data_IF_330435909586
#
_entry.id   IF_330435909586
#
_cell.length_a   1.000
_cell.length_b   1.000
_cell.length_c   1.000
_cell.angle_alpha   90.00
_cell.angle_beta   90.00
_cell.angle_gamma   90.00
#
_symmetry.space_group_name_H-M   'P 1'
#
loop_
_entity.id
_entity.type
_entity.pdbx_description
1 polymer ?
#
# COMPACT_ATOMS: atom_id res chain seq x y z
N UNK A 1 -6.17 -8.99 -33.16
CA UNK A 1 -5.47 -9.90 -32.34
C UNK A 1 -5.82 -10.15 -31.09
N UNK A 2 -6.78 -11.20 -30.75
CA UNK A 2 -7.49 -11.20 -29.90
C UNK A 2 -6.90 -10.54 -28.35
N UNK A 3 -6.99 -10.35 -27.62
CA UNK A 3 -6.50 -10.34 -26.38
C UNK A 3 -6.81 -11.53 -25.24
N UNK A 4 -6.31 -12.57 -24.93
CA UNK A 4 -6.69 -13.82 -24.24
C UNK A 4 -6.19 -13.51 -22.84
N UNK A 5 -7.11 -13.87 -21.72
CA UNK A 5 -6.17 -13.74 -20.44
C UNK A 5 -7.46 -13.33 -19.52
N UNK A 6 -7.02 -13.40 -18.04
CA UNK A 6 -7.82 -13.63 -17.26
C UNK A 6 -8.17 -12.14 -16.63
N UNK A 7 -9.50 -11.89 -16.64
CA UNK A 7 -10.59 -10.39 -16.63
C UNK A 7 -10.67 -10.05 -15.49
N UNK A 8 -11.12 -11.18 -14.22
CA UNK A 8 -11.80 -11.39 -13.26
C UNK A 8 -10.55 -12.19 -12.34
N UNK A 9 -10.24 -11.95 -10.86
CA UNK A 9 -9.96 -12.80 -10.13
C UNK A 9 -9.96 -12.57 -9.09
N UNK A 10 -10.76 -13.79 -8.31
CA UNK A 10 -11.52 -14.03 -6.93
C UNK A 10 -10.00 -14.81 -6.54
N UNK A 11 -9.49 -14.26 -5.31
CA UNK A 11 -8.88 -15.03 -4.14
C UNK A 11 -9.37 -15.19 -2.79
N UNK A 12 -9.90 -16.18 -2.60
CA UNK A 12 -10.60 -16.61 -1.41
C UNK A 12 -10.07 -17.64 -0.25
N UNK A 13 -10.01 -17.13 0.89
CA UNK A 13 -9.59 -18.07 1.75
C UNK A 13 -8.13 -18.39 1.81
N UNK A 14 -6.98 -17.64 1.86
CA UNK A 14 -6.19 -17.65 1.35
C UNK A 14 -4.67 -17.52 2.44
N UNK A 15 -4.95 -18.38 3.69
CA UNK A 15 -4.42 -17.86 4.55
C UNK A 15 -2.75 -17.97 4.66
N UNK A 16 -2.22 -18.64 3.77
CA UNK A 16 -0.90 -19.01 3.54
C UNK A 16 -0.18 -18.06 2.75
N UNK A 17 -1.11 -16.90 1.80
CA UNK A 17 -0.74 -16.32 1.01
C UNK A 17 0.16 -15.08 1.08
N UNK A 18 1.08 -14.62 0.95
CA UNK A 18 1.92 -13.97 1.51
C UNK A 18 2.22 -12.64 0.64
N UNK A 19 2.09 -12.60 -0.78
CA UNK A 19 2.59 -11.64 -1.74
C UNK A 19 1.63 -11.96 -3.01
N UNK A 20 1.18 -11.11 -3.85
CA UNK A 20 0.21 -10.73 -5.02
C UNK A 20 0.90 -10.59 -5.78
N UNK A 21 1.04 -10.90 -7.09
CA UNK A 21 2.07 -10.15 -8.08
C UNK A 21 1.01 -10.09 -9.27
N UNK A 22 0.72 -9.23 -10.01
CA UNK A 22 0.04 -9.17 -11.49
C UNK A 22 1.18 -7.91 -12.12
N UNK A 23 1.87 -8.59 -13.14
CA UNK A 23 2.28 -7.88 -14.68
C UNK A 23 1.97 -8.08 -15.48
N UNK A 24 1.86 -6.51 -15.93
CA UNK A 24 1.70 -6.75 -17.67
C UNK A 24 -0.26 -7.98 -17.58
N UNK A 25 -0.60 -7.86 -16.95
CA UNK A 25 -2.15 -8.06 -16.66
C UNK A 25 -3.21 -7.07 -17.52
N UNK A 26 -2.85 -6.89 -18.90
CA UNK A 26 -3.42 -5.97 -19.96
C UNK A 26 -5.22 -6.44 -20.11
N UNK A 27 -5.56 -7.33 -19.63
CA UNK A 27 -7.31 -7.63 -19.53
C UNK A 27 -8.05 -7.44 -18.47
N UNK A 28 -7.01 -8.09 -17.08
CA UNK A 28 -7.36 -7.60 -15.98
C UNK A 28 -8.05 -6.62 -15.45
N UNK A 29 -9.43 -6.50 -14.58
CA UNK A 29 -10.42 -5.43 -14.90
C UNK A 29 -10.48 -5.65 -13.10
N UNK A 30 -10.93 -6.94 -12.67
CA UNK A 30 -11.01 -7.02 -11.67
C UNK A 30 -10.30 -7.82 -10.33
N UNK A 31 -9.45 -7.76 -9.20
CA UNK A 31 -9.38 -8.52 -8.43
C UNK A 31 -10.09 -8.19 -7.18
N UNK A 32 -10.19 -9.70 -6.71
CA UNK A 32 -11.03 -9.46 -5.17
C UNK A 32 -9.96 -10.35 -4.46
N UNK A 33 -9.71 -9.42 -3.17
CA UNK A 33 -9.20 -10.69 -2.07
C UNK A 33 -9.96 -10.44 -0.90
N UNK A 34 -10.97 -11.58 -0.48
CA UNK A 34 -11.29 -11.70 0.34
C UNK A 34 -10.91 -12.10 2.01
N UNK A 35 -10.56 -12.89 1.97
CA UNK A 35 -9.75 -13.93 3.38
C UNK A 35 -7.74 -14.15 3.08
N UNK A 36 -7.23 -12.82 2.92
CA UNK A 36 -5.74 -13.15 3.03
C UNK A 36 -4.77 -12.45 4.23
N UNK A 37 -4.67 -12.78 5.29
CA UNK A 37 -4.96 -12.05 6.69
C UNK A 37 -3.66 -11.46 6.16
N UNK A 38 -2.57 -12.91 6.26
CA UNK A 38 -0.62 -12.28 6.09
C UNK A 38 -0.18 -11.70 4.53
N UNK A 39 -1.19 -11.55 3.92
CA UNK A 39 -0.58 -10.89 2.60
C UNK A 39 -0.03 -9.62 2.97
N UNK A 40 1.12 -9.45 3.39
CA UNK A 40 1.90 -8.00 2.98
C UNK A 40 2.41 -7.38 2.03
N UNK A 41 2.43 -8.31 0.88
CA UNK A 41 3.03 -7.43 -0.95
C UNK A 41 1.97 -7.38 -1.63
N UNK A 42 1.75 -6.35 -2.29
CA UNK A 42 1.02 -6.31 -3.14
C UNK A 42 1.69 -5.45 -4.53
N UNK A 43 1.71 -6.78 -5.48
CA UNK A 43 2.58 -5.64 -6.70
C UNK A 43 1.29 -5.80 -7.87
N UNK A 44 1.66 -4.32 -8.59
CA UNK A 44 0.83 -3.91 -9.83
C UNK A 44 1.41 -3.60 -10.89
N UNK A 45 2.01 -3.93 -11.55
CA UNK A 45 2.39 -3.58 -12.91
C UNK A 45 1.87 -3.20 -14.51
N UNK A 46 1.62 -2.43 -14.73
CA UNK A 46 1.29 -2.41 -16.35
C UNK A 46 0.12 -3.29 -16.45
N UNK A 47 -0.97 -2.94 -15.44
CA UNK A 47 -2.36 -3.65 -15.57
C UNK A 47 -3.23 -2.61 -16.30
N UNK A 48 -3.62 -2.30 -17.48
CA UNK A 48 -4.04 -1.50 -18.03
C UNK A 48 -5.31 -0.79 -17.69
N UNK A 49 -5.89 -2.25 -17.62
CA UNK A 49 -7.82 -2.07 -17.44
C UNK A 49 -8.09 -2.26 -15.69
N UNK A 50 -7.17 -2.64 -14.39
CA UNK A 50 -7.39 -2.83 -12.98
C UNK A 50 -8.11 -1.40 -12.74
N UNK A 51 -8.83 -1.89 -11.91
CA UNK A 51 -9.39 -1.08 -11.63
C UNK A 51 -8.88 -0.47 -9.88
N UNK A 52 -7.50 0.16 -9.81
CA UNK A 52 -6.64 0.63 -8.81
C UNK A 52 -7.27 0.80 -7.47
N UNK A 53 -8.43 1.73 -7.93
CA UNK A 53 -9.25 2.16 -6.37
C UNK A 53 -9.90 1.34 -6.36
N UNK A 54 -10.42 0.45 -6.71
CA UNK A 54 -11.00 -0.83 -6.62
C UNK A 54 -9.86 -1.73 -5.15
N UNK A 55 -8.67 -2.13 -5.85
CA UNK A 55 -8.00 -3.07 -5.42
C UNK A 55 -7.53 -2.09 -4.13
N UNK A 56 -7.08 -0.89 -3.91
CA UNK A 56 -6.91 0.05 -2.65
C UNK A 56 -7.40 0.04 -1.85
N UNK A 57 -8.88 0.17 -2.15
CA UNK A 57 -10.09 0.32 -0.99
C UNK A 57 -9.80 -1.20 -0.35
N UNK A 58 -9.54 -2.14 -1.00
CA UNK A 58 -9.92 -3.37 -0.74
C UNK A 58 -8.91 -3.95 0.47
N UNK A 59 -7.81 -3.65 -0.02
CA UNK A 59 -6.11 -3.68 0.42
C UNK A 59 -6.83 -3.18 1.89
N UNK A 60 -6.58 -1.73 2.04
CA UNK A 60 -6.95 -0.72 2.91
C UNK A 60 -8.40 -1.42 4.16
N UNK A 61 -8.83 -2.08 3.77
CA UNK A 61 -10.37 -2.26 5.29
C UNK A 61 -10.02 -3.85 5.15
N UNK A 62 -9.36 -4.48 4.01
CA UNK A 62 -8.97 -6.00 4.68
C UNK A 62 -8.01 -6.08 6.15
N UNK A 63 -8.59 -7.28 6.99
CA UNK A 63 -7.76 -7.43 8.71
C UNK A 63 -5.84 -7.33 8.38
N UNK A 64 -5.38 -6.53 8.96
CA UNK A 64 -4.10 -6.99 8.74
C UNK A 64 -3.50 -7.76 9.91
N UNK A 65 -2.84 -8.22 9.37
CA UNK A 65 -1.65 -9.39 10.33
C UNK A 65 -0.46 -8.95 10.47
N UNK A 66 -0.03 -8.13 9.23
CA UNK A 66 1.40 -8.00 9.11
C UNK A 66 0.89 -6.10 8.21
N UNK A 67 2.39 -5.60 8.51
CA UNK A 67 2.36 -4.73 7.66
C UNK A 67 2.58 -4.76 6.09
N UNK A 68 1.44 -3.39 5.43
CA UNK A 68 1.25 -3.25 3.97
C UNK A 68 2.41 -3.05 3.56
N UNK A 69 2.87 -3.75 2.33
CA UNK A 69 3.78 -3.05 0.81
C UNK A 69 3.06 -2.87 -0.29
N UNK A 70 2.57 -1.66 -0.97
CA UNK A 70 1.76 -1.68 -2.13
C UNK A 70 2.67 -0.88 -2.83
N UNK A 71 3.11 -1.76 -4.66
CA UNK A 71 3.92 -1.33 -5.22
C UNK A 71 3.30 -0.99 -6.30
N UNK A 72 3.13 -0.01 -6.91
CA UNK A 72 2.06 0.42 -8.55
C UNK A 72 3.07 0.87 -8.93
N UNK A 73 2.62 0.61 -10.57
CA UNK A 73 3.39 0.87 -11.47
C UNK A 73 2.04 1.23 -12.63
N UNK A 74 1.21 2.66 -12.26
CA UNK A 74 0.33 2.45 -13.01
C UNK A 74 0.44 2.50 -14.48
N UNK A 75 -0.46 2.54 -15.69
CA UNK A 75 -0.48 2.63 -16.82
C UNK A 75 -1.53 4.30 -17.06
N UNK A 76 -1.83 4.77 -15.67
CA UNK A 76 -3.01 5.80 -16.15
C UNK A 76 -2.53 6.87 -14.51
N UNK A 77 -2.82 8.24 -15.04
CA UNK A 77 -3.02 9.09 -13.64
C UNK A 77 -3.47 8.60 -12.27
N UNK A 78 -2.95 8.94 -11.44
CA UNK A 78 -3.35 8.97 -10.25
C UNK A 78 -3.35 9.61 -9.22
N UNK A 79 -4.55 10.24 -8.59
CA UNK A 79 -4.74 11.25 -8.17
C UNK A 79 -4.42 10.99 -6.91
N UNK A 80 -3.20 11.55 -6.43
CA UNK A 80 -2.13 11.69 -5.18
C UNK A 80 -2.92 11.89 -4.15
N UNK A 81 -3.45 13.36 -3.97
CA UNK A 81 -4.33 13.56 -2.94
C UNK A 81 -5.30 12.90 -2.26
N UNK A 82 -6.63 12.05 -3.38
CA UNK A 82 -7.39 11.34 -2.97
C UNK A 82 -7.28 10.31 -2.38
N UNK A 83 -5.90 9.99 -3.16
CA UNK A 83 -5.18 8.31 -2.53
C UNK A 83 -4.64 8.71 -1.55
N UNK A 84 -3.67 9.81 -0.84
CA UNK A 84 -3.39 10.26 0.17
C UNK A 84 -4.24 10.16 1.89
N UNK A 85 -5.75 10.86 1.36
CA UNK A 85 -6.78 11.02 2.34
C UNK A 85 -7.16 9.57 2.28
N UNK A 86 -7.26 8.64 1.33
CA UNK A 86 -7.94 7.05 1.83
C UNK A 86 -6.94 6.58 2.84
N UNK A 87 -5.37 7.22 2.61
CA UNK A 87 -4.57 6.20 3.29
C UNK A 87 -4.59 6.70 4.84
N UNK A 88 -4.98 7.86 5.09
CA UNK A 88 -4.62 8.65 6.00
C UNK A 88 -6.27 8.73 6.91
N UNK A 89 -7.11 8.62 6.35
CA UNK A 89 -8.48 8.42 7.03
C UNK A 89 -8.65 7.19 7.73
N UNK A 90 -8.07 6.33 7.85
CA UNK A 90 -8.22 5.14 8.97
C UNK A 90 -7.47 4.82 10.00
N UNK A 91 -7.82 4.53 11.38
CA UNK A 91 -7.21 4.17 12.22
C UNK A 91 -6.08 2.79 11.80
N UNK A 92 -5.34 2.90 11.20
CA UNK A 92 -4.68 1.75 10.62
C UNK A 92 -3.69 1.25 11.85
N UNK A 93 -3.85 -0.11 12.09
CA UNK A 93 -3.03 -0.63 13.68
C UNK A 93 -1.82 -1.32 12.79
N UNK A 94 -1.48 -0.67 12.07
CA UNK A 94 0.09 -1.38 10.85
C UNK A 94 0.74 -0.06 10.19
N UNK A 95 2.04 -0.34 9.61
CA UNK A 95 2.45 0.49 8.91
C UNK A 95 2.20 0.21 7.27
N UNK A 96 1.41 1.36 6.58
CA UNK A 96 1.37 1.13 4.75
C UNK A 96 2.58 1.71 4.05
N UNK A 97 2.81 1.25 2.94
CA UNK A 97 3.90 1.46 2.27
C UNK A 97 2.98 1.64 0.72
N UNK A 98 3.14 2.88 0.06
CA UNK A 98 2.50 2.87 -1.36
C UNK A 98 3.73 3.47 -2.10
N UNK A 99 4.46 2.67 -3.06
CA UNK A 99 4.95 3.03 -3.90
C UNK A 99 4.73 3.78 -5.53
N UNK A 100 4.56 4.80 -5.62
CA UNK A 100 4.35 4.36 -7.25
C UNK A 100 5.53 4.75 -8.16
N UNK A 101 5.59 3.96 -9.27
CA UNK A 101 6.76 4.14 -10.01
C UNK A 101 6.48 4.24 -11.34
N UNK A 102 6.99 5.88 -11.73
CA UNK A 102 7.32 5.80 -13.35
C UNK A 102 8.15 5.80 -13.41
N UNK A 103 9.81 5.59 -13.30
CA UNK A 103 10.72 5.33 -13.69
C UNK A 103 10.18 4.27 -15.08
N UNK A 104 11.83 4.49 -16.28
CA UNK A 104 11.52 4.13 -17.41
C UNK A 104 13.03 3.71 -17.77
N UNK A 105 13.71 2.79 -17.81
CA UNK A 105 13.32 1.47 -17.42
C UNK A 105 13.18 1.62 -15.67
N UNK A 106 12.30 0.31 -14.74
CA UNK A 106 12.19 0.21 -13.54
C UNK A 106 13.29 0.59 -12.61
N UNK A 107 13.58 1.24 -11.72
CA UNK A 107 14.22 1.19 -10.68
C UNK A 107 14.20 0.26 -9.91
N UNK A 108 14.66 -1.57 -9.71
CA UNK A 108 14.40 -1.97 -9.01
C UNK A 108 15.31 -1.88 -7.79
N UNK A 109 16.44 -1.31 -7.77
CA UNK A 109 17.00 -0.91 -6.39
C UNK A 109 16.08 0.01 -5.61
N UNK A 110 15.79 0.68 -6.11
CA UNK A 110 14.68 1.55 -5.47
C UNK A 110 13.71 1.08 -4.43
N UNK A 111 13.06 0.47 -5.13
CA UNK A 111 12.01 -0.38 -4.79
C UNK A 111 12.47 -1.90 -3.96
N UNK A 112 13.40 -2.61 -3.84
CA UNK A 112 14.22 -3.38 -2.89
C UNK A 112 14.70 -2.51 -1.99
N UNK A 113 15.27 -1.50 -1.88
CA UNK A 113 15.62 -0.13 -0.69
C UNK A 113 14.52 0.03 0.66
N UNK A 114 13.35 0.78 -0.52
CA UNK A 114 11.61 1.31 0.18
C UNK A 114 11.35 0.25 1.19
N UNK A 115 11.54 -1.16 0.30
CA UNK A 115 10.69 -2.37 1.10
C UNK A 115 11.53 -2.56 2.10
N UNK A 116 13.05 -2.74 2.45
CA UNK A 116 14.22 -3.32 3.64
C UNK A 116 13.93 -2.08 4.51
N UNK A 117 13.80 -0.66 4.08
CA UNK A 117 13.51 0.45 5.08
C UNK A 117 11.61 -0.12 5.47
N UNK A 118 10.92 -0.39 4.87
CA UNK A 118 9.79 -0.56 5.98
C UNK A 118 9.73 -1.61 7.17
N UNK A 119 10.09 -2.60 6.14
CA UNK A 119 10.47 -4.01 7.12
C UNK A 119 11.21 -4.05 8.08
N UNK A 120 12.25 -2.83 8.13
CA UNK A 120 12.98 -2.48 9.75
C UNK A 120 12.56 -1.64 10.35
N UNK A 121 12.05 -0.16 9.89
CA UNK A 121 11.24 0.53 10.76
C UNK A 121 9.81 -0.53 11.29
N UNK A 122 9.17 -0.89 10.88
CA UNK A 122 8.40 -1.76 11.07
C UNK A 122 8.77 -2.61 12.40
N UNK A 123 9.75 -3.24 12.12
CA UNK A 123 9.82 -4.36 13.54
C UNK A 123 10.73 -3.33 14.23
N UNK A 124 11.68 -2.59 14.03
CA UNK A 124 11.43 -1.38 15.73
C UNK A 124 11.03 -1.30 16.20
N UNK A 125 9.97 -0.72 15.52
CA UNK A 125 8.31 0.07 16.41
C UNK A 125 7.82 -1.09 17.09
N UNK A 126 7.60 -2.52 16.35
CA UNK A 126 6.90 -3.57 17.30
C UNK A 126 8.03 -3.96 18.77
N UNK A 127 9.29 -4.03 18.37
CA UNK A 127 9.94 -3.90 19.38
C UNK A 127 10.21 -2.99 20.56
N UNK A 128 9.85 -1.68 20.22
CA UNK A 128 9.67 -0.60 21.19
C UNK A 128 8.29 -0.89 21.94
N UNK A 129 7.66 -1.35 21.27
CA UNK A 129 5.77 -1.39 22.03
C UNK A 129 5.92 -2.58 22.57
N UNK A 130 6.47 -3.62 22.63
CA UNK A 130 6.41 -4.53 23.06
C UNK A 130 6.99 -4.31 24.34
N UNK A 131 7.90 -4.22 24.46
CA UNK A 131 8.80 -3.90 25.48
C UNK A 131 9.39 -2.79 26.27
N UNK A 132 9.43 -1.54 25.60
CA UNK A 132 9.46 -0.74 25.99
C UNK A 132 8.51 0.34 26.48
N UNK A 133 7.33 -0.51 26.40
CA UNK A 133 6.07 0.80 27.15
C UNK A 133 5.97 1.56 26.01
N UNK A 134 6.00 1.64 24.78
CA UNK A 134 5.68 2.84 24.05
C UNK A 134 3.71 2.64 23.75
N UNK A 135 3.50 3.66 23.80
CA UNK A 135 2.03 4.02 23.42
C UNK A 135 1.53 3.47 22.47
N UNK A 136 0.38 2.45 21.87
CA UNK A 136 -0.35 2.80 20.64
C UNK A 136 -0.76 3.72 19.86
N UNK A 137 -0.51 4.41 19.05
CA UNK A 137 -1.03 5.03 18.25
C UNK A 137 -2.63 5.44 18.34
N UNK A 138 -3.86 5.69 19.36
CA UNK A 138 -4.72 5.81 19.46
C UNK A 138 -5.54 7.28 18.75
N UNK A 139 -6.70 7.13 18.12
CA UNK A 139 -7.24 8.51 18.00
C UNK A 139 -8.78 8.75 19.14
N UNK A 140 -8.30 10.01 20.08
CA UNK A 140 -9.51 9.63 21.02
C UNK A 140 -11.04 10.24 20.28
N UNK A 141 -12.39 9.83 20.60
CA UNK A 141 -13.56 11.04 19.93
C UNK A 141 -12.95 11.90 20.21
N UNK A 142 -12.25 12.84 21.07
CA UNK A 142 -12.33 14.30 20.83
C UNK A 142 -11.25 14.56 20.01
N UNK A 143 -10.74 14.03 19.68
CA UNK A 143 -9.42 14.35 18.43
C UNK A 143 -10.70 14.32 17.11
N UNK A 144 -11.62 13.02 17.27
CA UNK A 144 -11.91 13.19 15.77
C UNK A 144 -13.04 14.32 15.89
N UNK A 145 -13.75 15.05 17.12
CA UNK A 145 -14.75 15.94 16.68
C UNK A 145 -13.47 17.34 16.69
N UNK A 146 -12.62 17.26 17.24
CA UNK A 146 -11.83 18.77 16.92
C UNK A 146 -11.35 18.53 15.86
N UNK A 147 -10.77 17.59 14.87
CA UNK A 147 -10.00 17.69 13.72
C UNK A 147 -10.63 16.31 12.28
N UNK A 148 -12.04 17.37 12.23
CA UNK A 148 -13.00 16.36 11.56
C UNK A 148 -12.55 16.25 9.85
N UNK A 149 -11.78 17.41 9.34
CA UNK A 149 -11.02 17.26 7.66
C UNK A 149 -9.48 16.79 8.11
N UNK A 150 -9.57 16.50 6.87
CA UNK A 150 -7.60 16.03 6.60
C UNK A 150 -7.19 17.89 6.60
N UNK A 151 -6.00 17.52 7.39
CA UNK A 151 -5.16 16.35 7.89
C UNK A 151 -5.31 15.49 8.93
N UNK A 152 -6.61 16.03 9.17
CA UNK A 152 -7.35 15.53 10.81
C UNK A 152 -6.01 15.55 12.08
N UNK A 153 -5.58 16.84 12.01
CA UNK A 153 -4.73 17.68 13.26
C UNK A 153 -3.06 16.58 12.99
N UNK A 154 -3.35 16.03 11.95
CA UNK A 154 -1.31 15.07 12.19
C UNK A 154 -0.70 16.18 11.14
N UNK A 155 0.50 16.41 11.70
CA UNK A 155 1.63 17.05 10.87
C UNK A 155 2.66 16.13 9.66
N UNK A 156 1.71 16.31 8.23
CA UNK A 156 2.39 15.55 7.26
C UNK A 156 3.26 15.83 6.92
N UNK A 157 4.67 15.42 6.75
CA UNK A 157 5.50 15.72 6.01
C UNK A 157 5.77 15.19 4.69
N UNK A 158 6.02 16.25 3.64
CA UNK A 158 6.50 15.66 2.07
C UNK A 158 8.05 15.82 2.40
N UNK A 159 8.73 14.66 2.24
CA UNK A 159 10.27 15.14 1.64
C UNK A 159 10.33 14.77 0.48
N UNK A 160 10.79 15.72 -0.53
CA UNK A 160 11.52 15.77 -1.84
C UNK A 160 12.87 15.35 -2.00
N UNK A 161 13.09 14.36 -1.84
CA UNK A 161 14.74 14.09 -2.52
C UNK A 161 14.88 13.70 -3.71
N UNK A 162 16.49 14.70 -4.21
CA UNK A 162 16.87 14.05 -6.09
C UNK A 162 17.47 12.81 -5.45
N UNK A 163 17.08 11.40 -6.12
CA UNK A 163 17.84 10.23 -5.79
C UNK A 163 19.01 10.31 -6.38
N UNK A 164 20.28 10.34 -6.35
CA UNK A 164 21.54 10.95 -7.08
C UNK A 164 21.76 9.56 -7.34
N UNK A 165 21.52 8.78 -8.95
CA UNK A 165 22.08 7.66 -9.40
C UNK A 165 24.44 8.50 -9.32
N UNK A 166 25.13 8.04 -8.73
CA UNK A 166 26.25 7.90 -8.94
C UNK A 166 26.19 6.65 -10.21
N UNK A 167 26.62 7.11 -11.45
CA UNK A 167 26.73 6.57 -12.56
C UNK A 167 28.06 6.45 -12.31
#
# INVERSE_FOLDING_TARGET
>A
MTNCGITDLVLKDCPKMMFIHATRCRVLKHLKVENAPIVNRFDYAQCKKLNMDQVLDQILRMPPERNRIIYLRPMQQVDTLTLEQKLFSGPYPYHICIIHEFSNPPNVRNKVRIRSWMDTIANINQELIKYEFFPEATRSEEDLKKYPKYPWGREIYTLEGNVFTND
#
